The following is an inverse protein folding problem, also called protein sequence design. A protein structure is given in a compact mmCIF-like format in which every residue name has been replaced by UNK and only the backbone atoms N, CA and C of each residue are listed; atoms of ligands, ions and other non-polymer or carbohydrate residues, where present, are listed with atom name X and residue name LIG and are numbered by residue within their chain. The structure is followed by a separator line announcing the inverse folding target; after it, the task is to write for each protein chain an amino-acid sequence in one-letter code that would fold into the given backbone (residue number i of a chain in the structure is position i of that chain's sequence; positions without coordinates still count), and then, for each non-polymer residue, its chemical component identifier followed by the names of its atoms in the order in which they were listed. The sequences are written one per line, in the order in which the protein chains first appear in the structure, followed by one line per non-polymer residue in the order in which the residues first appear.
data_IF_380019748572
#
_entry.id   IF_380019748572
#
_cell.length_a   1.000
_cell.length_b   1.000
_cell.length_c   1.000
_cell.angle_alpha   90.00
_cell.angle_beta   90.00
_cell.angle_gamma   90.00
#
_symmetry.space_group_name_H-M   'P 1'
#
loop_
_entity.id
_entity.type
_entity.pdbx_description
1 polymer ?
#
# COMPACT_ATOMS: atom_id res chain seq x y z
N UNK A 1 19.12 -12.13 12.41
CA UNK A 1 18.14 -10.70 13.13
C UNK A 1 19.13 -10.17 12.48
N UNK A 2 18.39 -8.61 11.62
CA UNK A 2 19.11 -7.59 11.25
C UNK A 2 19.28 -6.55 12.31
N UNK A 3 20.10 -5.45 12.41
CA UNK A 3 20.57 -4.56 13.23
C UNK A 3 19.47 -3.53 12.82
N UNK A 4 18.31 -2.93 13.91
CA UNK A 4 17.44 -2.08 13.58
C UNK A 4 17.83 -0.60 13.12
N UNK A 5 17.70 0.50 12.32
CA UNK A 5 17.88 1.25 11.86
C UNK A 5 18.26 2.58 12.94
N UNK A 6 19.66 3.01 12.88
CA UNK A 6 19.92 4.12 13.64
C UNK A 6 18.64 5.59 13.88
N UNK A 7 18.14 5.59 15.18
CA UNK A 7 17.13 6.75 15.57
C UNK A 7 17.56 7.86 14.91
N UNK A 8 19.10 8.10 15.04
CA UNK A 8 19.46 9.51 14.57
C UNK A 8 19.89 10.03 13.65
N UNK A 9 20.13 8.82 12.48
CA UNK A 9 20.01 9.23 10.84
C UNK A 9 19.09 9.15 10.52
N UNK A 10 17.63 8.25 11.01
CA UNK A 10 16.22 8.71 10.53
C UNK A 10 15.58 9.58 10.83
N UNK A 11 15.83 10.72 11.93
CA UNK A 11 15.43 11.85 12.22
C UNK A 11 15.94 12.64 12.30
N UNK A 12 17.31 13.01 11.36
CA UNK A 12 18.09 13.91 10.70
C UNK A 12 17.22 13.65 9.22
N UNK A 13 17.39 12.33 8.57
CA UNK A 13 16.73 12.40 7.12
C UNK A 13 15.32 12.88 7.29
N UNK A 14 14.33 12.59 7.64
CA UNK A 14 12.75 12.32 7.90
C UNK A 14 12.38 13.69 8.55
N UNK A 15 13.67 14.56 9.39
CA UNK A 15 13.07 15.57 9.63
C UNK A 15 13.53 16.95 9.26
N UNK A 16 13.64 16.88 7.62
CA UNK A 16 14.04 17.84 6.48
C UNK A 16 12.64 18.00 6.23
N UNK A 17 12.45 19.36 6.02
CA UNK A 17 10.74 20.14 5.33
C UNK A 17 10.28 19.66 4.63
N UNK A 18 10.77 18.49 3.59
CA UNK A 18 10.12 18.12 2.09
C UNK A 18 9.88 16.87 2.71
N UNK A 19 10.01 16.48 3.65
CA UNK A 19 9.49 15.10 3.92
C UNK A 19 8.43 14.86 5.21
N UNK A 20 8.27 16.12 6.29
CA UNK A 20 7.67 16.14 6.76
C UNK A 20 6.18 16.95 6.25
N UNK A 21 6.50 17.89 5.36
CA UNK A 21 4.81 18.23 4.29
C UNK A 21 4.62 16.73 3.75
N UNK A 22 5.53 16.07 3.18
CA UNK A 22 5.05 14.57 2.84
C UNK A 22 4.24 13.88 3.91
N UNK A 23 4.83 13.88 5.08
CA UNK A 23 3.72 12.94 5.80
C UNK A 23 2.42 13.89 6.31
N UNK A 24 2.43 15.62 6.28
CA UNK A 24 1.33 16.22 6.70
C UNK A 24 0.31 15.90 5.62
N UNK A 25 0.48 16.08 3.94
CA UNK A 25 0.01 15.46 3.24
C UNK A 25 -0.53 14.17 3.00
N UNK A 26 -0.27 12.93 3.71
CA UNK A 26 -0.58 11.76 3.62
C UNK A 26 -1.59 11.38 4.55
N UNK A 27 -1.30 12.70 5.87
CA UNK A 27 -2.13 12.31 7.14
C UNK A 27 -3.58 12.95 6.54
N UNK A 28 -3.62 13.97 5.92
CA UNK A 28 -4.55 14.93 5.19
C UNK A 28 -5.36 14.19 4.67
N UNK A 29 -4.97 13.26 3.36
CA UNK A 29 -5.20 12.35 2.46
C UNK A 29 -5.92 11.36 3.10
N UNK A 30 -5.47 10.70 4.47
CA UNK A 30 -5.47 8.94 4.69
C UNK A 30 -6.11 9.21 5.80
N UNK A 31 -5.90 10.38 6.54
CA UNK A 31 -6.52 10.35 7.91
C UNK A 31 -8.42 9.50 7.77
N UNK A 32 -8.40 8.99 9.13
CA UNK A 32 -9.97 8.08 9.15
C UNK A 32 -10.31 8.53 10.44
N UNK A 33 -10.56 9.42 11.13
CA UNK A 33 -10.20 9.88 13.05
C UNK A 33 -9.31 10.38 13.08
N UNK A 34 -9.20 9.58 14.88
CA UNK A 34 -7.80 10.23 15.35
C UNK A 34 -6.71 9.11 15.15
N UNK A 35 -6.24 9.39 14.78
CA UNK A 35 -4.33 9.02 14.13
C UNK A 35 -3.55 9.06 15.31
N UNK A 36 -2.88 8.18 15.13
CA UNK A 36 -1.02 7.68 15.71
C UNK A 36 -0.42 7.73 14.61
N UNK A 37 0.81 8.18 14.95
CA UNK A 37 1.73 8.93 13.73
C UNK A 37 3.16 8.16 14.87
N UNK A 38 4.07 7.48 14.14
CA UNK A 38 5.00 6.49 14.60
C UNK A 38 6.51 7.38 14.15
N UNK A 39 6.98 8.37 14.71
CA UNK A 39 8.15 8.56 14.05
C UNK A 39 9.42 7.95 14.82
N UNK A 40 10.65 8.09 13.75
CA UNK A 40 11.71 7.99 14.20
C UNK A 40 12.72 8.44 15.29
N UNK A 41 12.20 9.94 15.45
CA UNK A 41 13.20 10.72 16.32
C UNK A 41 12.16 12.01 17.06
N UNK A 42 12.47 12.18 18.09
CA UNK A 42 11.61 13.20 19.12
C UNK A 42 11.47 14.56 17.79
N UNK A 43 12.73 15.20 17.87
CA UNK A 43 12.87 16.48 16.72
C UNK A 43 11.50 16.01 15.49
N UNK A 44 11.82 15.01 14.89
CA UNK A 44 10.50 14.79 13.95
C UNK A 44 9.75 14.62 14.42
N UNK A 45 9.47 14.15 15.38
CA UNK A 45 8.04 14.27 16.19
C UNK A 45 7.11 15.65 16.21
N UNK A 46 7.48 16.59 17.53
CA UNK A 46 7.96 17.72 17.14
C UNK A 46 7.28 18.65 16.03
N UNK A 47 8.06 18.56 15.47
CA UNK A 47 8.13 19.36 13.98
C UNK A 47 7.29 18.96 13.02
N UNK A 48 6.64 18.05 12.73
CA UNK A 48 5.76 17.06 12.39
C UNK A 48 4.22 18.16 13.28
N UNK A 49 3.81 17.82 14.48
CA UNK A 49 2.81 18.21 15.47
C UNK A 49 2.52 19.72 14.95
N UNK A 50 3.78 20.12 15.06
CA UNK A 50 3.32 21.71 14.84
C UNK A 50 3.23 21.99 13.51
N UNK A 51 3.92 21.45 12.17
CA UNK A 51 3.63 21.85 10.75
C UNK A 51 1.62 21.38 10.79
N UNK A 52 1.84 20.24 10.91
CA UNK A 52 -0.02 19.52 11.01
C UNK A 52 -1.18 20.86 11.83
N UNK A 53 -0.84 21.31 12.62
CA UNK A 53 -1.17 21.96 13.61
C UNK A 53 -1.34 23.51 13.18
N UNK A 54 -0.64 23.95 12.09
CA UNK A 54 0.16 25.65 12.11
C UNK A 54 -0.75 25.80 10.31
N UNK A 55 0.11 24.72 9.34
CA UNK A 55 -0.50 24.88 8.18
C UNK A 55 -1.53 23.95 7.66
N UNK A 56 -1.74 22.74 8.37
CA UNK A 56 -2.90 21.56 7.92
C UNK A 56 -4.10 21.92 8.98
N UNK A 57 -4.37 22.61 10.09
CA UNK A 57 -5.58 22.76 10.90
C UNK A 57 -5.45 21.73 11.79
N UNK A 58 -4.99 20.74 11.92
CA UNK A 58 -4.85 19.17 12.46
C UNK A 58 -4.61 19.59 14.18
N UNK A 59 -5.77 19.09 14.85
CA UNK A 59 -5.69 19.29 16.61
C UNK A 59 -4.29 18.32 16.44
N UNK A 60 -3.23 18.25 16.88
CA UNK A 60 -1.56 17.61 16.66
C UNK A 60 -0.94 17.85 18.05
N UNK A 61 -1.16 16.69 18.63
CA UNK A 61 0.55 17.12 19.45
C UNK A 61 1.34 15.77 19.11
N UNK A 62 2.30 16.25 20.22
CA UNK A 62 3.68 14.82 20.28
C UNK A 62 3.61 14.32 21.68
N UNK A 63 4.01 13.26 22.08
CA UNK A 63 4.64 12.23 22.45
C UNK A 63 6.02 11.98 22.65
N UNK A 64 7.07 11.71 23.73
CA UNK A 64 7.69 11.55 23.45
C UNK A 64 8.29 10.56 25.09
N UNK A 65 9.48 9.82 25.58
CA UNK A 65 10.00 9.17 26.52
C UNK A 65 10.77 9.89 27.52
N UNK A 66 11.81 11.14 26.56
CA UNK A 66 12.11 11.86 27.05
C UNK A 66 11.50 13.19 28.25
N UNK A 67 11.69 12.62 29.44
CA UNK A 67 11.26 13.76 30.81
C UNK A 67 12.18 14.87 30.45
N UNK A 68 12.85 14.97 29.81
CA UNK A 68 13.83 16.26 29.84
C UNK A 68 12.91 17.38 28.87
N UNK A 69 12.45 16.83 28.12
CA UNK A 69 11.53 17.47 26.98
C UNK A 69 10.32 17.60 27.42
N UNK A 70 9.61 16.33 27.96
CA UNK A 70 7.93 15.97 28.19
C UNK A 70 8.40 15.73 29.62
N UNK A 71 7.83 16.52 30.46
CA UNK A 71 7.68 15.99 32.39
C UNK A 71 6.22 14.78 31.77
N UNK A 72 6.20 13.60 32.80
CA UNK A 72 5.23 12.72 32.51
C UNK A 72 3.63 13.33 33.16
N UNK A 73 3.35 13.91 33.82
CA UNK A 73 2.41 15.05 34.24
C UNK A 73 1.71 15.04 32.77
N UNK A 74 2.70 16.14 31.70
CA UNK A 74 1.97 16.74 30.84
C UNK A 74 1.66 15.55 29.84
N UNK A 75 2.80 14.34 29.35
CA UNK A 75 2.65 13.12 28.56
C UNK A 75 1.17 12.99 28.84
N UNK A 76 0.78 12.52 30.12
CA UNK A 76 -0.30 11.77 31.07
C UNK A 76 -1.25 12.35 30.44
N UNK A 77 -1.21 13.83 30.90
CA UNK A 77 -2.32 15.04 30.08
C UNK A 77 -2.93 14.67 28.52
N UNK A 78 -1.33 15.12 27.52
CA UNK A 78 -1.62 14.72 26.14
C UNK A 78 -2.21 13.24 25.56
N UNK A 79 -1.64 12.04 26.12
CA UNK A 79 -2.41 10.84 26.47
C UNK A 79 -3.72 10.99 26.77
N UNK A 80 -4.24 11.54 27.89
CA UNK A 80 -5.57 11.27 28.14
C UNK A 80 -6.64 12.40 27.31
N UNK A 81 -6.17 13.55 26.78
CA UNK A 81 -6.82 13.93 25.85
C UNK A 81 -6.92 13.11 24.39
N UNK A 82 -6.13 12.42 23.90
CA UNK A 82 -6.09 11.88 22.80
C UNK A 82 -6.95 10.56 22.90
N UNK A 83 -7.26 10.08 24.02
CA UNK A 83 -8.25 8.89 24.57
C UNK A 83 -9.54 9.08 24.62
N UNK A 84 -10.02 10.63 24.34
CA UNK A 84 -11.10 11.19 24.71
C UNK A 84 -11.42 11.50 23.20
N UNK A 85 -10.42 11.94 22.12
CA UNK A 85 -10.96 12.27 20.72
C UNK A 85 -10.76 13.59 21.18
N UNK A 86 -9.72 14.60 21.68
CA UNK A 86 -9.88 15.86 21.84
C UNK A 86 -8.61 16.24 20.89
N UNK A 87 -7.60 15.32 20.37
CA UNK A 87 -6.36 15.50 19.85
C UNK A 87 -6.38 14.85 18.39
N UNK A 88 -6.72 14.68 17.31
CA UNK A 88 -6.68 14.34 16.26
C UNK A 88 -5.68 13.32 15.64
N UNK A 89 -4.49 13.97 15.71
CA UNK A 89 -3.43 13.61 15.19
C UNK A 89 -1.95 13.34 16.81
N UNK A 90 -1.72 11.94 17.11
CA UNK A 90 -0.57 11.95 18.38
C UNK A 90 0.77 11.57 17.61
N UNK A 91 1.94 12.17 17.59
CA UNK A 91 3.04 12.12 17.26
C UNK A 91 3.56 11.44 17.74
N UNK A 92 3.98 10.14 17.60
CA UNK A 92 5.01 9.69 19.32
C UNK A 92 5.88 9.33 18.70
N UNK A 93 7.14 9.28 19.47
CA UNK A 93 8.90 8.92 19.61
C UNK A 93 8.53 8.01 20.20
N UNK A 94 8.57 6.45 20.07
CA UNK A 94 8.85 5.21 21.45
C UNK A 94 8.12 5.13 22.29
N UNK A 95 7.49 6.33 22.81
CA UNK A 95 6.59 5.60 24.58
C UNK A 95 5.42 5.53 23.82
N UNK A 96 4.80 5.28 22.50
CA UNK A 96 3.51 4.57 22.86
C UNK A 96 3.50 2.70 22.29
N UNK A 97 4.97 2.53 22.60
CA UNK A 97 5.50 1.40 22.33
C UNK A 97 5.40 0.26 23.41
N UNK A 98 5.33 1.08 24.49
CA UNK A 98 5.12 0.46 25.96
C UNK A 98 4.12 1.04 27.19
N UNK A 99 3.17 0.14 26.95
CA UNK A 99 1.85 0.36 28.47
C UNK A 99 1.29 1.39 27.71
N UNK A 100 1.06 2.03 26.24
CA UNK A 100 -0.05 3.21 25.81
C UNK A 100 -1.82 2.10 25.16
N UNK A 101 -2.27 2.09 25.50
CA UNK A 101 -4.05 1.69 24.83
C UNK A 101 -4.43 3.02 24.28
N UNK A 102 -4.54 3.03 22.78
CA UNK A 102 -5.49 3.95 21.93
C UNK A 102 -7.02 3.14 21.57
N UNK A 103 -7.58 2.36 21.64
CA UNK A 103 -8.69 1.81 21.29
C UNK A 103 -9.33 2.94 20.07
N UNK A 104 -9.92 4.32 20.79
CA UNK A 104 -10.03 5.67 19.84
C UNK A 104 -9.82 5.57 18.57
N UNK A 105 -8.09 5.66 18.32
CA UNK A 105 -7.23 5.80 17.34
C UNK A 105 -7.89 4.30 15.96
N UNK A 106 -7.85 5.33 14.55
CA UNK A 106 -8.76 4.54 13.69
C UNK A 106 -7.87 4.42 12.03
N UNK A 107 -6.71 5.71 12.43
CA UNK A 107 -5.47 5.25 11.48
C UNK A 107 -4.17 5.44 12.71
N UNK A 108 -3.19 4.42 11.65
CA UNK A 108 -1.74 4.42 12.16
C UNK A 108 -1.02 5.05 10.85
N UNK A 109 -0.26 5.79 11.09
CA UNK A 109 1.20 6.43 10.10
C UNK A 109 2.56 5.62 10.40
N UNK A 110 3.13 4.99 10.10
CA UNK A 110 4.42 3.92 10.56
C UNK A 110 5.15 4.89 9.23
N UNK A 111 5.56 6.21 9.66
CA UNK A 111 6.56 7.06 8.93
C UNK A 111 8.05 6.90 9.83
N UNK A 112 8.10 5.71 10.96
CA UNK A 112 9.54 5.05 11.13
C UNK A 112 9.67 3.46 10.77
N UNK A 113 10.83 3.40 10.06
CA UNK A 113 10.83 1.72 9.31
C UNK A 113 11.12 1.03 10.14
N UNK A 114 10.83 -0.08 10.53
CA UNK A 114 11.12 -1.46 11.42
C UNK A 114 11.36 -2.54 10.65
N UNK A 115 12.85 -3.21 11.14
CA UNK A 115 12.89 -4.60 10.91
C UNK A 115 12.65 -5.61 12.01
N UNK A 116 11.53 -5.03 13.41
CA UNK A 116 11.17 -5.92 14.33
C UNK A 116 9.54 -6.11 13.65
N UNK A 117 9.69 -7.34 13.20
CA UNK A 117 7.93 -7.58 13.69
C UNK A 117 7.45 -7.57 14.61
N UNK A 118 7.96 -7.89 15.87
CA UNK A 118 7.59 -7.84 17.16
C UNK A 118 6.80 -6.48 17.18
N UNK A 119 7.95 -5.54 17.07
CA UNK A 119 7.38 -4.03 17.15
C UNK A 119 6.38 -3.56 16.76
N UNK A 120 6.08 -3.76 15.23
CA UNK A 120 5.55 -3.42 14.52
C UNK A 120 3.91 -3.93 14.80
N UNK A 121 3.77 -5.67 15.49
CA UNK A 121 2.72 -6.31 15.84
C UNK A 121 2.48 -5.39 17.23
N UNK A 122 3.20 -4.95 17.95
CA UNK A 122 3.30 -4.50 19.06
C UNK A 122 2.07 -2.87 18.90
N UNK A 123 2.51 -1.89 18.01
CA UNK A 123 2.25 -1.12 17.56
C UNK A 123 0.69 -1.16 16.81
N UNK A 124 0.86 -1.93 16.02
CA UNK A 124 -0.67 -2.13 15.39
C UNK A 124 -1.94 -2.80 16.35
N UNK A 125 -1.43 -3.78 16.87
CA UNK A 125 -2.62 -4.57 18.19
C UNK A 125 -2.61 -3.72 19.12
N UNK A 126 -2.38 -2.46 19.58
CA UNK A 126 -3.14 -1.19 20.36
C UNK A 126 -3.74 -0.44 19.42
N UNK A 127 -4.44 -0.35 18.05
CA UNK A 127 -5.32 0.39 17.80
C UNK A 127 -6.06 -0.41 17.19
N UNK A 128 -5.73 -1.48 16.45
CA UNK A 128 -6.29 -2.78 16.13
C UNK A 128 -7.59 -3.21 17.02
N UNK A 129 -7.70 -2.87 18.39
CA UNK A 129 -8.47 -2.78 19.19
C UNK A 129 -9.77 -2.39 19.59
N UNK A 130 -11.25 -3.03 19.55
CA UNK A 130 -12.64 -2.60 19.74
C UNK A 130 -12.53 -1.65 20.56
N UNK A 131 -13.55 -0.52 20.32
CA UNK A 131 -13.98 0.31 21.57
C UNK A 131 -14.16 -0.29 22.59
N UNK A 132 -13.96 0.22 23.75
CA UNK A 132 -14.23 -0.74 25.27
C UNK A 132 -15.73 -0.73 25.16
N UNK A 133 -16.20 -1.39 25.53
CA UNK A 133 -17.57 -2.11 25.91
C UNK A 133 -18.28 -2.77 24.40
N UNK A 134 -17.50 -2.84 22.94
CA UNK A 134 -18.24 -2.95 21.71
C UNK A 134 -18.36 -4.40 22.02
N UNK A 135 -16.90 -5.17 22.35
CA UNK A 135 -16.77 -6.30 22.21
C UNK A 135 -17.58 -7.64 23.94
N UNK A 136 -17.63 -6.74 24.74
CA UNK A 136 -17.56 -7.31 26.43
C UNK A 136 -19.14 -7.94 26.23
N UNK A 137 -18.83 -9.37 27.12
CA UNK A 137 -19.79 -10.09 27.47
C UNK A 137 -20.46 -11.51 26.06
N UNK A 138 -20.32 -10.74 24.86
CA UNK A 138 -19.65 -11.42 23.32
C UNK A 138 -19.01 -12.88 23.78
N UNK A 139 -19.67 -13.97 23.44
CA UNK A 139 -19.16 -15.25 23.42
C UNK A 139 -18.64 -15.93 22.11
N UNK A 140 -19.66 -15.41 21.12
CA UNK A 140 -18.84 -16.20 19.71
C UNK A 140 -18.04 -15.17 18.87
N UNK A 141 -17.40 -15.75 18.41
CA UNK A 141 -16.83 -14.79 17.17
C UNK A 141 -17.71 -14.26 16.25
N UNK A 142 -18.38 -14.36 15.46
CA UNK A 142 -19.56 -13.59 14.59
C UNK A 142 -20.29 -12.71 15.70
N UNK A 143 -21.00 -12.67 16.36
CA UNK A 143 -21.38 -11.36 17.64
C UNK A 143 -20.40 -10.52 17.43
N UNK A 144 -18.70 -10.70 17.73
CA UNK A 144 -18.26 -9.81 18.11
C UNK A 144 -17.96 -9.49 16.74
N UNK A 145 -17.64 -9.69 15.47
CA UNK A 145 -17.31 -8.83 14.08
C UNK A 145 -18.33 -8.34 13.89
N UNK A 146 -19.87 -9.10 14.00
CA UNK A 146 -21.03 -8.15 13.67
C UNK A 146 -21.09 -6.85 15.03
N UNK A 147 -20.56 -6.78 15.98
CA UNK A 147 -20.54 -5.92 17.02
C UNK A 147 -19.30 -4.80 16.82
N UNK A 148 -18.72 -5.30 16.02
CA UNK A 148 -17.35 -4.39 15.81
C UNK A 148 -18.16 -3.90 14.33
N UNK A 149 -18.28 -3.86 13.48
CA UNK A 149 -18.72 -3.62 12.24
C UNK A 149 -20.21 -2.52 12.52
N UNK A 150 -21.24 -2.79 13.39
CA UNK A 150 -21.88 -1.65 13.90
C UNK A 150 -21.55 -0.28 14.74
N UNK A 151 -20.29 -0.82 15.26
CA UNK A 151 -19.84 0.36 16.10
C UNK A 151 -18.96 1.57 15.25
N UNK A 152 -18.55 2.67 16.20
CA UNK A 152 -18.15 3.86 15.55
C UNK A 152 -16.46 3.43 15.21
N UNK A 153 -16.32 2.34 15.36
CA UNK A 153 -15.07 2.30 15.05
C UNK A 153 -15.21 0.47 14.10
N UNK A 154 -15.56 0.32 13.20
CA UNK A 154 -15.45 -1.17 12.37
C UNK A 154 -14.33 -1.81 11.85
N UNK A 155 -13.33 -0.64 11.17
CA UNK A 155 -11.73 -0.97 11.07
C UNK A 155 -11.12 -0.12 11.77
N UNK A 156 -9.35 -0.38 11.01
CA UNK A 156 -8.53 0.44 11.48
C UNK A 156 -7.52 0.34 10.22
N UNK A 157 -7.43 1.73 9.66
CA UNK A 157 -6.26 1.95 8.58
C UNK A 157 -4.77 1.58 9.24
N UNK A 158 -4.27 1.24 8.64
CA UNK A 158 -2.38 1.13 8.91
C UNK A 158 -1.63 1.62 7.50
N UNK A 159 -1.05 3.31 7.69
CA UNK A 159 -0.68 3.58 6.40
C UNK A 159 0.90 3.09 6.68
N UNK A 160 1.72 2.54 5.99
CA UNK A 160 2.97 2.19 6.08
C UNK A 160 3.94 2.71 4.81
N UNK A 161 4.52 3.79 5.08
CA UNK A 161 5.73 4.86 4.50
C UNK A 161 6.51 4.63 4.01
N UNK A 162 7.21 3.24 4.84
CA UNK A 162 8.33 2.65 4.99
C UNK A 162 9.05 1.93 3.55
N UNK A 163 7.47 1.61 2.90
CA UNK A 163 8.11 0.50 1.72
C UNK A 163 8.50 1.10 0.68
N UNK A 164 8.82 2.88 0.39
CA UNK A 164 9.35 2.87 -0.38
C UNK A 164 11.36 3.05 -0.57
N UNK A 165 11.90 2.18 0.35
CA UNK A 165 13.21 1.62 0.77
C UNK A 165 13.01 0.80 0.35
N UNK A 166 12.98 0.19 -1.03
CA UNK A 166 12.94 -1.18 -1.57
C UNK A 166 13.68 -2.23 -2.16
N UNK A 167 15.11 -2.13 -0.65
CA UNK A 167 16.12 -3.06 -0.78
C UNK A 167 16.50 -3.83 1.00
N UNK A 168 15.43 -3.73 1.85
CA UNK A 168 15.35 -4.31 2.91
C UNK A 168 14.02 -4.78 3.53
N UNK A 169 14.77 -6.26 4.17
CA UNK A 169 13.42 -6.82 4.84
C UNK A 169 12.81 -5.72 6.04
N UNK A 170 11.74 -5.09 5.12
CA UNK A 170 11.24 -4.13 6.28
C UNK A 170 9.77 -4.66 6.31
N UNK A 171 9.48 -4.83 7.64
CA UNK A 171 8.20 -5.54 7.85
C UNK A 171 7.02 -4.74 7.66
N UNK A 172 6.15 -5.30 6.76
CA UNK A 172 4.74 -4.29 6.34
C UNK A 172 3.62 -5.04 6.83
N UNK A 173 2.46 -4.59 6.46
CA UNK A 173 1.58 -5.05 6.52
C UNK A 173 1.26 -6.40 6.47
N UNK A 174 1.47 -6.68 5.15
CA UNK A 174 1.20 -8.25 4.30
C UNK A 174 2.43 -8.92 5.20
N UNK A 175 3.52 -8.87 5.50
CA UNK A 175 4.08 -9.55 6.35
C UNK A 175 3.76 -9.53 7.63
N UNK A 176 3.00 -9.13 8.10
CA UNK A 176 2.50 -9.49 9.66
C UNK A 176 1.28 -10.40 9.60
N UNK A 177 0.48 -10.36 8.32
CA UNK A 177 -0.17 -11.07 8.10
C UNK A 177 -0.15 -12.69 7.56
N UNK A 178 0.93 -12.44 7.04
CA UNK A 178 1.86 -13.89 6.47
C UNK A 178 1.76 -14.77 7.80
N UNK A 179 1.57 -16.19 7.14
CA UNK A 179 2.30 -17.20 7.99
C UNK A 179 3.34 -17.39 8.13
N UNK A 180 4.14 -18.13 8.75
CA UNK A 180 5.44 -18.18 8.95
C UNK A 180 6.24 -19.36 7.65
N UNK A 181 5.45 -20.13 6.73
CA UNK A 181 5.55 -20.68 5.77
C UNK A 181 5.64 -20.20 4.59
N UNK A 182 4.53 -18.75 4.60
CA UNK A 182 4.16 -17.76 3.31
C UNK A 182 5.62 -17.89 2.91
N UNK A 183 5.95 -18.24 1.09
CA UNK A 183 6.50 -17.85 0.18
C UNK A 183 6.97 -16.56 0.44
N UNK A 184 8.10 -16.57 0.19
CA UNK A 184 8.67 -14.92 0.16
C UNK A 184 7.86 -14.14 -1.26
N UNK A 185 8.18 -15.13 -2.30
CA UNK A 185 7.65 -14.73 -3.93
C UNK A 185 5.90 -13.95 -3.95
N UNK A 186 5.12 -14.81 -2.62
CA UNK A 186 3.91 -14.27 -2.19
C UNK A 186 3.75 -13.22 -1.71
N UNK A 187 4.33 -13.35 -0.59
CA UNK A 187 4.27 -11.68 0.25
C UNK A 187 5.04 -10.44 -0.59
N UNK A 188 6.38 -10.75 -1.23
CA UNK A 188 6.57 -9.64 -2.43
C UNK A 188 5.60 -9.17 -3.21
N UNK A 189 4.16 -10.40 -4.17
CA UNK A 189 3.50 -9.66 -4.85
C UNK A 189 2.66 -9.47 -4.10
N UNK A 190 1.98 -9.57 -3.36
CA UNK A 190 0.98 -8.94 -1.97
C UNK A 190 1.79 -7.77 -1.59
N UNK A 191 3.26 -7.43 -1.64
CA UNK A 191 3.49 -5.94 -1.35
C UNK A 191 3.37 -5.35 -2.57
N UNK A 192 3.14 -5.45 -3.59
CA UNK A 192 3.23 -5.29 -4.77
C UNK A 192 1.74 -4.56 -4.77
N UNK A 193 0.93 -5.45 -4.80
CA UNK A 193 -0.50 -5.07 -4.86
C UNK A 193 -0.92 -3.91 -3.90
N UNK A 194 -0.59 -4.28 -2.63
CA UNK A 194 -0.62 -2.95 -1.72
C UNK A 194 -0.56 -1.80 -1.88
N UNK A 195 1.05 -1.57 -2.96
CA UNK A 195 1.83 -0.24 -3.28
C UNK A 195 1.14 0.44 -4.35
N UNK A 196 0.03 -0.40 -4.93
CA UNK A 196 -0.54 0.12 -5.95
C UNK A 196 -2.02 1.41 -5.41
N UNK A 197 -1.48 2.67 -6.18
CA UNK A 197 -1.74 3.96 -5.08
C UNK A 197 -3.38 3.72 -5.36
N UNK A 198 -3.77 3.08 -6.77
CA UNK A 198 -5.34 3.88 -7.06
C UNK A 198 -6.39 2.50 -6.48
N UNK A 199 -6.32 1.77 -5.50
CA UNK A 199 -6.90 1.06 -4.84
C UNK A 199 -7.82 1.31 -3.87
N UNK A 200 -9.11 1.01 -3.12
CA UNK A 200 -9.27 1.01 -1.70
C UNK A 200 -8.48 0.05 -0.85
N UNK A 201 -8.08 0.48 0.29
CA UNK A 201 -7.10 -0.15 0.94
C UNK A 201 -7.69 -1.80 1.46
N UNK A 202 -7.08 -2.51 0.85
CA UNK A 202 -7.81 -3.88 0.72
C UNK A 202 -6.97 -4.89 2.07
N UNK A 203 -7.68 -5.68 2.68
CA UNK A 203 -7.02 -6.26 3.54
C UNK A 203 -5.66 -7.23 2.93
N UNK A 204 -4.32 -7.20 4.35
CA UNK A 204 -3.97 -7.78 3.76
C UNK A 204 -3.97 -9.33 3.50
N UNK A 205 -4.90 -10.03 4.52
CA UNK A 205 -5.12 -11.45 4.57
C UNK A 205 -5.67 -12.07 2.75
N UNK A 206 -6.57 -10.65 2.11
CA UNK A 206 -7.25 -10.66 0.52
C UNK A 206 -6.30 -10.71 0.17
N UNK A 207 -4.92 -9.74 -0.04
CA UNK A 207 -3.82 -9.13 -0.48
C UNK A 207 -2.72 -10.65 -0.78
N UNK A 208 -2.78 -11.18 0.12
CA UNK A 208 -2.30 -12.97 0.55
C UNK A 208 -2.54 -13.93 -0.40
N UNK A 209 -3.77 -13.84 0.39
CA UNK A 209 -4.62 -14.71 -1.11
C UNK A 209 -5.14 -14.69 -2.81
N UNK A 210 -5.09 -13.39 -2.95
CA UNK A 210 -4.98 -12.72 -4.74
C UNK A 210 -3.17 -13.50 -4.97
N UNK A 211 -2.61 -12.92 -4.24
CA UNK A 211 -1.11 -13.21 -4.49
C UNK A 211 -0.47 -14.43 -4.62
N UNK A 212 -1.19 -15.48 -4.09
CA UNK A 212 -1.00 -16.68 -3.95
C UNK A 212 -1.42 -17.57 -5.51
N UNK A 213 -2.78 -16.98 -5.48
CA UNK A 213 -3.78 -17.67 -6.46
C UNK A 213 -2.87 -17.32 -7.79
N UNK A 214 -3.13 -16.01 -7.96
CA UNK A 214 -1.57 -14.91 -9.24
C UNK A 214 -0.85 -16.14 -9.60
N UNK A 215 0.31 -16.45 -8.34
CA UNK A 215 1.81 -17.26 -8.85
C UNK A 215 1.09 -18.75 -9.16
N UNK A 216 0.68 -19.52 -8.51
CA UNK A 216 -0.41 -20.54 -8.47
C UNK A 216 -0.76 -20.75 -9.99
N UNK A 217 -1.37 -19.88 -10.57
CA UNK A 217 -1.96 -19.65 -11.78
C UNK A 217 -0.83 -19.58 -12.85
N UNK A 218 0.19 -18.82 -13.07
CA UNK A 218 1.50 -18.25 -13.80
C UNK A 218 2.42 -19.36 -13.52
N UNK A 219 2.13 -20.05 -12.18
CA UNK A 219 3.00 -21.46 -12.49
C UNK A 219 2.19 -22.33 -13.37
N UNK A 220 1.07 -22.84 -13.07
CA UNK A 220 0.11 -23.85 -13.71
C UNK A 220 0.57 -23.29 -15.42
N UNK A 221 0.53 -21.79 -16.12
CA UNK A 221 0.91 -21.78 -17.38
C UNK A 221 2.01 -21.98 -17.75
N UNK A 222 3.02 -21.79 -16.81
CA UNK A 222 4.52 -21.91 -17.02
C UNK A 222 5.01 -23.47 -17.81
N UNK A 223 4.03 -24.18 -16.19
CA UNK A 223 4.27 -25.77 -16.72
C UNK A 223 3.49 -26.49 -17.84
N UNK A 224 2.61 -25.74 -18.14
CA UNK A 224 1.59 -26.29 -19.25
C UNK A 224 2.18 -26.22 -20.83
N UNK A 225 2.97 -25.00 -20.74
CA UNK A 225 3.70 -24.34 -21.78
C UNK A 225 4.39 -25.15 -21.87
N UNK A 226 5.46 -25.61 -21.03
CA UNK A 226 6.33 -26.63 -20.89
C UNK A 226 6.39 -28.13 -21.60
N UNK A 227 5.68 -28.66 -21.28
CA UNK A 227 4.77 -29.71 -21.63
C UNK A 227 4.28 -29.70 -22.58
N UNK A 228 3.72 -28.59 -23.43
CA UNK A 228 3.45 -28.26 -24.85
C UNK A 228 4.83 -27.96 -25.79
N UNK A 229 5.84 -27.46 -25.26
CA UNK A 229 7.28 -27.10 -25.85
C UNK A 229 7.64 -28.46 -25.82
N UNK A 230 7.89 -29.28 -24.68
CA UNK A 230 8.12 -30.59 -25.03
C UNK A 230 7.87 -31.90 -25.42
N UNK A 231 6.48 -31.73 -25.56
CA UNK A 231 5.90 -32.38 -26.84
C UNK A 231 6.21 -31.99 -28.24
N UNK A 232 6.70 -30.75 -28.57
CA UNK A 232 6.97 -30.25 -29.83
C UNK A 232 8.15 -30.74 -30.36
N UNK A 233 9.04 -30.51 -29.32
CA UNK A 233 10.34 -31.20 -29.55
C UNK A 233 10.84 -32.22 -29.48
N UNK A 234 9.52 -33.75 -29.23
CA UNK A 234 9.81 -35.58 -29.67
C UNK A 234 9.41 -35.39 -30.62
N UNK A 235 8.90 -34.69 -31.61
CA UNK A 235 8.59 -34.48 -32.98
C UNK A 235 8.64 -33.80 -34.32
N UNK A 236 9.59 -33.17 -34.27
CA UNK A 236 10.34 -32.47 -35.29
C UNK A 236 11.78 -31.91 -34.92
N UNK A 237 12.27 -32.23 -35.84
CA UNK A 237 14.03 -32.06 -36.38
C UNK A 237 14.08 -30.85 -36.83
N UNK A 238 14.90 -29.98 -35.76
CA UNK A 238 15.95 -28.95 -36.30
C UNK A 238 14.16 -28.00 -37.38
N UNK A 239 13.37 -27.27 -35.74
CA UNK A 239 13.14 -25.80 -36.36
C UNK A 239 12.99 -24.77 -35.12
N UNK A 240 14.39 -24.17 -35.31
CA UNK A 240 14.55 -22.68 -34.33
C UNK A 240 13.04 -21.97 -34.27
N UNK A 241 12.59 -22.89 -32.96
CA UNK A 241 11.85 -21.84 -32.04
C UNK A 241 12.48 -20.07 -31.98
N UNK A 242 11.74 -19.29 -32.59
CA UNK A 242 12.08 -17.89 -32.11
C UNK A 242 11.04 -17.52 -31.09
N UNK A 243 11.28 -17.31 -29.72
CA UNK A 243 10.71 -17.27 -28.74
C UNK A 243 10.05 -15.78 -29.18
N UNK A 244 8.75 -15.50 -29.25
CA UNK A 244 7.90 -14.60 -29.70
C UNK A 244 8.46 -13.33 -28.74
N UNK A 245 9.28 -12.62 -28.69
CA UNK A 245 9.16 -10.94 -27.87
C UNK A 245 8.03 -10.86 -27.94
N UNK A 246 7.73 -10.47 -27.10
CA UNK A 246 6.14 -9.36 -26.07
C UNK A 246 6.11 -8.51 -27.33
N UNK A 247 5.24 -8.40 -28.28
CA UNK A 247 5.16 -7.69 -29.03
C UNK A 247 4.75 -6.44 -28.32
N UNK A 248 4.90 -5.05 -28.51
CA UNK A 248 4.33 -3.88 -28.00
C UNK A 248 3.15 -3.74 -28.74
N UNK A 249 2.17 -3.17 -27.79
CA UNK A 249 0.63 -3.07 -28.84
C UNK A 249 0.92 -2.01 -30.03
N UNK A 250 1.30 -1.10 -29.96
CA UNK A 250 1.70 -0.78 -31.32
C UNK A 250 2.17 -1.36 -32.53
N UNK A 251 2.95 -2.64 -32.29
CA UNK A 251 3.45 -3.60 -33.46
C UNK A 251 2.19 -4.63 -33.93
N UNK A 252 1.15 -4.30 -33.15
CA UNK A 252 0.08 -4.94 -33.43
C UNK A 252 -0.51 -4.90 -34.62
N UNK A 253 -1.14 -5.98 -35.87
CA UNK A 253 -2.21 -5.10 -36.77
C UNK A 253 -3.23 -5.06 -36.18
N UNK A 254 -3.86 -4.06 -37.19
CA UNK A 254 -5.13 -3.40 -37.09
C UNK A 254 -5.99 -4.88 -37.05
N UNK A 255 -7.09 -4.56 -35.92
CA UNK A 255 -7.93 -5.98 -35.80
C UNK A 255 -9.52 -5.90 -36.92
N UNK A 256 -9.17 -5.02 -37.43
CA UNK A 256 -10.60 -4.74 -38.78
C UNK A 256 -10.50 -4.74 -40.22
N UNK A 257 -10.98 -4.52 -40.77
CA UNK A 257 -11.28 -4.60 -42.55
C UNK A 257 -11.49 -3.59 -42.37
N UNK A 258 -10.92 -2.99 -43.96
CA UNK A 258 -10.90 -1.36 -44.70
C UNK A 258 -9.73 -0.93 -44.51
N UNK A 259 -9.52 -0.02 -44.88
CA UNK A 259 -8.53 0.98 -45.11
C UNK A 259 -7.11 0.93 -44.56
N UNK A 260 -7.27 0.61 -43.51
CA UNK A 260 -6.25 0.33 -42.23
C UNK A 260 -5.90 -1.07 -42.24
N UNK A 261 -6.65 -2.32 -42.98
CA UNK A 261 -6.62 -3.36 -42.94
C UNK A 261 -4.83 -3.89 -43.10
N UNK A 262 -3.56 -4.22 -41.82
CA UNK A 262 -2.59 -5.21 -41.93
C UNK A 262 -1.41 -3.79 -41.89
N UNK A 263 -1.91 -2.81 -41.90
CA UNK A 263 -1.27 -1.44 -40.70
C UNK A 263 -1.03 -1.45 -39.27
N UNK A 264 -0.05 -1.79 -38.84
CA UNK A 264 0.24 -1.69 -37.69
C UNK A 264 -0.73 -0.74 -36.58
N UNK A 265 -1.08 -0.71 -35.40
CA UNK A 265 -1.65 0.04 -34.16
C UNK A 265 -1.16 1.38 -34.04
N UNK A 266 0.58 1.54 -34.01
CA UNK A 266 1.21 2.51 -33.84
C UNK A 266 1.60 3.62 -35.34
N UNK A 267 0.49 2.83 -36.48
CA UNK A 267 0.51 3.64 -37.58
C UNK A 267 -0.65 4.50 -37.90
N UNK A 268 -1.67 4.27 -37.10
CA UNK A 268 -2.56 4.92 -36.67
C UNK A 268 -2.71 5.99 -36.35
N UNK A 269 -3.59 7.47 -37.01
CA UNK A 269 -3.36 8.52 -36.27
C UNK A 269 -4.25 8.85 -34.97
N UNK A 270 -4.63 9.54 -34.03
CA UNK A 270 -5.15 9.44 -33.11
C UNK A 270 -6.76 9.80 -33.28
N UNK A 271 -7.18 10.86 -34.15
CA UNK A 271 -8.57 10.72 -35.11
C UNK A 271 -9.53 9.28 -35.48
N UNK A 272 -8.38 8.38 -35.75
CA UNK A 272 -8.80 6.85 -36.08
C UNK A 272 -9.15 5.97 -34.92
N UNK A 273 -8.49 6.22 -34.41
CA UNK A 273 -8.25 5.55 -32.62
C UNK A 273 -9.51 5.89 -31.90
N UNK A 274 -10.00 7.15 -31.86
CA UNK A 274 -10.97 7.86 -31.11
C UNK A 274 -12.41 7.56 -31.82
N UNK A 275 -12.39 7.54 -32.87
CA UNK A 275 -13.58 7.27 -33.96
C UNK A 275 -13.60 5.36 -33.85
N UNK A 276 -12.58 4.36 -33.64
CA UNK A 276 -12.57 2.84 -33.32
C UNK A 276 -13.28 2.71 -32.05
N UNK A 277 -13.45 3.98 -31.20
CA UNK A 277 -13.44 3.37 -29.65
C UNK A 277 -15.08 3.89 -29.63
N UNK A 278 -15.67 4.81 -30.36
CA UNK A 278 -17.05 5.57 -30.07
C UNK A 278 -17.90 4.36 -31.27
N UNK A 279 -17.02 4.28 -32.29
CA UNK A 279 -18.07 3.14 -33.32
C UNK A 279 -19.25 1.74 -32.75
N UNK A 280 -20.43 1.81 -32.76
CA UNK A 280 -20.66 0.59 -32.07
C UNK A 280 -20.38 -0.55 -33.26
N UNK A 281 -20.30 -0.78 -34.12
CA UNK A 281 -19.63 -2.05 -35.07
C UNK A 281 -18.85 -2.63 -34.67
N UNK A 282 -17.60 -2.08 -34.09
CA UNK A 282 -16.34 -2.19 -33.32
C UNK A 282 -16.61 -3.29 -32.32
N UNK A 283 -16.29 -4.45 -32.67
CA UNK A 283 -16.50 -5.73 -31.18
C UNK A 283 -15.65 -5.12 -29.91
N UNK A 284 -15.96 -5.95 -28.68
CA UNK A 284 -15.38 -5.33 -27.08
C UNK A 284 -14.05 -5.81 -27.76
N UNK A 285 -13.35 -6.75 -28.05
CA UNK A 285 -12.11 -6.99 -28.06
C UNK A 285 -11.13 -6.62 -29.11
N UNK A 286 -11.75 -5.89 -30.12
CA UNK A 286 -11.36 -5.13 -31.23
C UNK A 286 -10.94 -4.02 -30.20
N UNK A 287 -11.81 -2.97 -29.57
CA UNK A 287 -11.93 -1.72 -28.85
C UNK A 287 -10.83 -2.09 -27.88
N UNK A 288 -10.26 -3.10 -27.62
CA UNK A 288 -9.72 -3.06 -25.94
C UNK A 288 -8.11 -2.62 -26.96
N UNK A 289 -7.92 -3.30 -28.19
CA UNK A 289 -6.83 -2.39 -29.26
C UNK A 289 -6.18 -1.15 -28.62
N UNK A 290 -7.54 -0.40 -29.34
CA UNK A 290 -7.07 0.25 -29.86
C UNK A 290 -7.22 1.57 -28.17
N UNK A 291 -7.94 1.00 -27.38
CA UNK A 291 -8.00 1.51 -25.74
C UNK A 291 -6.53 1.40 -25.56
N UNK A 292 -5.65 0.52 -25.65
CA UNK A 292 -4.48 0.22 -25.24
C UNK A 292 -3.58 0.94 -25.75
N UNK A 293 -3.94 0.80 -27.41
CA UNK A 293 -2.65 2.11 -28.04
C UNK A 293 -3.42 3.67 -27.72
N UNK A 294 -4.00 4.16 -27.07
CA UNK A 294 -4.27 5.41 -26.52
C UNK A 294 -3.95 5.71 -25.14
N UNK A 295 -3.78 4.58 -24.51
CA UNK A 295 -2.99 4.76 -23.25
C UNK A 295 -1.59 4.73 -23.10
N UNK A 296 -1.08 3.89 -24.11
CA UNK A 296 0.00 3.89 -24.34
C UNK A 296 1.00 5.46 -25.16
N UNK A 297 0.11 5.88 -25.74
CA UNK A 297 0.31 7.44 -26.22
C UNK A 297 0.30 8.72 -25.81
N UNK A 298 -0.92 8.51 -24.70
CA UNK A 298 -1.47 9.40 -23.41
C UNK A 298 0.15 9.10 -22.39
N UNK A 299 0.77 8.12 -21.80
CA UNK A 299 1.61 8.16 -21.53
C UNK A 299 3.01 8.31 -22.05
N UNK A 300 3.50 8.54 -23.09
CA UNK A 300 4.71 8.73 -23.95
C UNK A 300 4.54 10.66 -23.68
N UNK A 301 3.28 10.88 -24.02
CA UNK A 301 2.92 12.53 -23.71
C UNK A 301 3.31 12.85 -22.60
N UNK A 302 2.97 12.07 -21.64
CA UNK A 302 3.30 12.58 -20.35
C UNK A 302 4.92 12.69 -19.63
N UNK A 303 5.63 11.97 -20.93
CA UNK A 303 7.06 12.16 -20.40
C UNK A 303 7.45 12.68 -21.38
N UNK A 304 7.39 13.53 -22.07
CA UNK A 304 7.60 14.19 -22.92
C UNK A 304 7.84 16.28 -22.68
N UNK A 305 6.68 16.35 -21.82
CA UNK A 305 6.58 17.74 -21.17
C UNK A 305 6.84 17.72 -19.92
#
# INVERSE_FOLDING_TARGET
VGKEYSAEDLDMILGCSKALHQMCLTVVKHRQGPALAFLPGVNTAIELAKLASREYGIKAEFVCGDTRIQPEDERNRIMNQFRKGEIELLCNCMVAAEGFDAPVARTVFMFRPTRSRRLALQIWGRVMRPLPGVVDGLETEDERHEAIAASDKPDCLIIDMTDSLNDHSIVTAVDMFARDDTPEEVRREARNQAADEDGAPEDPADLLAQAAEKLRKAKLLEEGLALLHGRAAGSLQDQEVTVAKKKCISEYKVPIRGRFAGRTMGELDDGFIEWALRTPSIKGWQRSYFSRERQRRRSLARHVG
#
